data_IF_215892001395
#
_entry.id   IF_215892001395
#
_cell.length_a   1.000
_cell.length_b   1.000
_cell.length_c   1.000
_cell.angle_alpha   90.00
_cell.angle_beta   90.00
_cell.angle_gamma   90.00
#
_symmetry.space_group_name_H-M   'P 1'
#
loop_
_entity.id
_entity.type
_entity.pdbx_description
1 polymer ?
#
# COMPACT_ATOMS: atom_id res chain seq x y z
N UNK A 1 0.06 3.74 -4.57
CA UNK A 1 -0.77 5.28 -5.62
C UNK A 1 -2.21 4.59 -5.69
N UNK A 2 -2.96 3.70 -5.80
CA UNK A 2 -3.91 2.99 -6.59
C UNK A 2 -4.94 3.36 -5.23
N UNK A 3 -4.85 3.33 -3.98
CA UNK A 3 -5.67 3.58 -2.80
C UNK A 3 -5.75 5.32 -2.70
N UNK A 4 -4.37 5.83 -2.98
CA UNK A 4 -4.55 7.87 -3.05
C UNK A 4 -5.67 8.03 -4.38
N UNK A 5 -5.42 7.07 -5.63
CA UNK A 5 -6.34 7.55 -6.90
C UNK A 5 -7.83 7.51 -6.28
N UNK A 6 -8.14 6.55 -5.36
CA UNK A 6 -9.72 6.36 -4.93
C UNK A 6 -9.98 7.08 -4.08
N UNK A 7 -9.15 7.71 -3.17
CA UNK A 7 -9.34 9.00 -2.45
C UNK A 7 -9.72 10.03 -3.11
N UNK A 8 -8.86 10.61 -3.68
CA UNK A 8 -9.15 11.57 -4.67
C UNK A 8 -10.50 10.99 -5.44
N UNK A 9 -10.60 10.62 -6.54
CA UNK A 9 -12.08 9.76 -7.00
C UNK A 9 -12.79 10.58 -6.26
N UNK A 10 -12.83 10.06 -4.81
CA UNK A 10 -14.35 10.47 -3.97
C UNK A 10 -14.33 11.73 -3.74
N UNK A 11 -13.25 11.75 -3.78
CA UNK A 11 -13.39 13.44 -2.74
C UNK A 11 -13.77 14.59 -4.32
N UNK A 12 -13.28 14.43 -5.54
CA UNK A 12 -14.05 15.04 -6.72
C UNK A 12 -15.12 14.88 -6.42
N UNK A 13 -15.43 13.67 -6.51
CA UNK A 13 -17.36 13.62 -6.65
C UNK A 13 -18.16 13.69 -5.73
N UNK A 14 -17.35 13.82 -4.45
CA UNK A 14 -18.32 14.59 -3.09
C UNK A 14 -17.96 16.18 -3.86
N UNK A 15 -16.99 16.91 -3.89
CA UNK A 15 -16.53 18.25 -4.04
C UNK A 15 -17.63 18.55 -5.80
N UNK A 16 -17.85 17.86 -6.19
CA UNK A 16 -19.01 18.03 -7.71
C UNK A 16 -20.15 17.51 -7.27
N UNK A 17 -20.47 16.66 -6.78
CA UNK A 17 -22.03 16.85 -6.33
C UNK A 17 -22.34 18.02 -5.18
N UNK A 18 -21.73 18.35 -4.31
CA UNK A 18 -21.50 19.88 -3.16
C UNK A 18 -21.59 20.88 -4.42
N UNK A 19 -21.10 21.02 -5.34
CA UNK A 19 -21.52 22.05 -5.79
C UNK A 19 -22.48 21.68 -6.94
N UNK A 20 -23.07 20.90 -7.34
CA UNK A 20 -23.73 20.86 -8.32
C UNK A 20 -25.35 20.93 -7.58
N UNK A 21 -25.64 20.72 -5.52
CA UNK A 21 -26.38 20.84 -5.09
C UNK A 21 -26.88 22.18 -4.43
N UNK A 22 -25.64 22.94 -4.34
CA UNK A 22 -25.35 24.34 -4.66
C UNK A 22 -26.24 24.82 -5.42
N UNK A 23 -25.69 24.84 -6.73
CA UNK A 23 -26.48 25.27 -8.34
C UNK A 23 -27.99 25.48 -8.14
N UNK A 24 -28.17 23.98 -7.72
CA UNK A 24 -29.76 23.71 -7.83
C UNK A 24 -30.59 24.57 -6.93
N UNK A 25 -29.45 24.16 -5.40
CA UNK A 25 -30.05 25.36 -4.42
C UNK A 25 -30.48 26.98 -4.89
N UNK A 26 -29.11 27.48 -5.08
CA UNK A 26 -29.12 28.96 -5.88
C UNK A 26 -30.48 29.05 -7.28
N UNK A 27 -30.68 28.20 -7.74
CA UNK A 27 -31.27 28.18 -8.65
C UNK A 27 -33.00 28.22 -8.30
N UNK A 28 -33.28 27.06 -7.83
CA UNK A 28 -34.41 27.38 -6.60
C UNK A 28 -34.71 28.45 -5.84
N UNK A 29 -33.60 28.94 -5.02
CA UNK A 29 -33.64 30.06 -4.47
C UNK A 29 -34.31 31.46 -5.28
N UNK A 30 -33.51 31.18 -6.03
CA UNK A 30 -33.95 32.53 -7.28
C UNK A 30 -35.27 31.98 -8.12
N UNK A 31 -35.39 31.35 -8.33
CA UNK A 31 -36.92 30.66 -9.10
C UNK A 31 -37.98 31.50 -7.79
N UNK A 32 -37.97 30.97 -6.52
CA UNK A 32 -38.83 31.02 -5.36
C UNK A 32 -39.01 32.74 -5.10
N UNK A 33 -37.78 33.29 -5.05
CA UNK A 33 -37.43 34.61 -4.79
C UNK A 33 -38.27 35.45 -5.64
N UNK A 34 -38.28 35.06 -6.96
CA UNK A 34 -38.71 35.67 -8.42
C UNK A 34 -40.23 35.42 -8.51
N UNK A 35 -40.87 34.60 -8.12
CA UNK A 35 -42.09 34.20 -8.39
C UNK A 35 -42.73 34.75 -7.45
N UNK A 36 -42.03 34.50 -6.06
CA UNK A 36 -43.18 35.84 -5.03
C UNK A 36 -43.06 36.75 -5.08
N UNK A 37 -42.58 37.84 -5.92
CA UNK A 37 -42.44 38.80 -5.98
C UNK A 37 -43.28 39.30 -7.37
N UNK A 38 -44.14 38.05 -7.74
CA UNK A 38 -44.85 38.21 -9.26
C UNK A 38 -46.40 38.64 -8.74
N UNK A 39 -46.84 38.41 -7.77
CA UNK A 39 -48.21 37.57 -7.59
C UNK A 39 -49.13 38.53 -8.14
N UNK A 40 -48.92 40.32 -8.06
CA UNK A 40 -50.17 41.11 -8.57
C UNK A 40 -49.42 41.43 -9.63
N UNK A 41 -48.47 41.38 -10.56
CA UNK A 41 -48.02 42.13 -11.38
C UNK A 41 -47.67 44.09 -11.06
N UNK A 42 -47.72 44.11 -9.90
CA UNK A 42 -47.24 45.27 -9.92
C UNK A 42 -48.86 46.29 -10.10
N UNK A 43 -50.13 45.38 -9.93
CA UNK A 43 -51.75 46.01 -9.96
C UNK A 43 -52.32 45.72 -11.38
N UNK A 44 -52.03 45.01 -12.35
CA UNK A 44 -51.82 45.34 -13.50
C UNK A 44 -53.46 44.46 -13.80
N UNK A 45 -53.10 43.14 -13.04
CA UNK A 45 -54.29 41.62 -12.56
C UNK A 45 -55.36 42.73 -11.97
N UNK A 46 -55.03 43.14 -10.74
CA UNK A 46 -56.48 43.68 -10.16
C UNK A 46 -56.92 44.85 -11.45
N UNK A 47 -56.05 45.86 -11.73
CA UNK A 47 -56.85 46.74 -12.70
C UNK A 47 -57.91 46.34 -13.84
N UNK A 48 -57.18 44.91 -14.67
CA UNK A 48 -58.07 44.20 -15.65
C UNK A 48 -58.71 43.65 -15.05
N UNK A 49 -59.15 43.03 -14.06
CA UNK A 49 -60.46 42.69 -13.25
C UNK A 49 -61.02 43.78 -13.12
N UNK A 50 -61.19 44.95 -12.65
CA UNK A 50 -61.60 46.22 -12.05
C UNK A 50 -61.95 46.72 -13.45
N UNK A 51 -61.81 46.75 -14.59
CA UNK A 51 -62.70 46.92 -15.68
C UNK A 51 -63.84 46.38 -16.14
N UNK A 52 -64.02 44.80 -15.72
CA UNK A 52 -64.67 44.19 -15.76
C UNK A 52 -66.16 44.78 -15.27
N UNK A 53 -65.90 45.16 -13.75
CA UNK A 53 -66.81 45.44 -12.95
C UNK A 53 -67.42 46.95 -12.55
N UNK A 54 -66.70 47.45 -13.45
CA UNK A 54 -67.75 48.95 -13.76
C UNK A 54 -68.37 49.41 -15.15
N UNK A 55 -69.63 48.99 -14.52
CA UNK A 55 -70.93 48.79 -15.09
C UNK A 55 -71.23 50.42 -15.70
N UNK A 56 -71.81 50.29 -16.62
CA UNK A 56 -72.57 51.86 -17.18
C UNK A 56 -73.84 52.25 -16.70
N UNK A 57 -74.64 52.64 -16.44
CA UNK A 57 -76.10 53.03 -16.59
C UNK A 57 -77.14 53.51 -16.97
N UNK A 58 -77.82 53.35 -17.15
CA UNK A 58 -78.45 53.61 -18.52
C UNK A 58 -79.00 55.57 -17.79
N UNK A 59 -78.47 56.27 -17.17
CA UNK A 59 -78.27 57.44 -16.70
C UNK A 59 -77.26 57.97 -17.45
N UNK A 60 -76.32 56.85 -17.86
CA UNK A 60 -74.81 57.59 -18.38
C UNK A 60 -73.87 58.05 -17.20
N UNK A 61 -73.95 57.17 -15.72
CA UNK A 61 -73.22 57.33 -14.96
C UNK A 61 -72.48 55.66 -14.86
N UNK A 62 -71.52 55.61 -14.00
CA UNK A 62 -70.91 54.22 -14.03
C UNK A 62 -71.24 53.99 -12.41
N UNK A 63 -71.21 52.36 -11.95
CA UNK A 63 -71.58 51.46 -10.57
C UNK A 63 -70.88 50.83 -10.76
N UNK A 64 -69.52 50.65 -10.02
CA UNK A 64 -68.81 49.31 -9.63
C UNK A 64 -70.05 48.25 -8.87
N UNK A 65 -69.62 47.14 -9.20
CA UNK A 65 -70.45 45.73 -8.90
C UNK A 65 -69.74 45.41 -7.54
N UNK A 66 -70.33 44.35 -6.74
CA UNK A 66 -70.39 43.95 -5.27
C UNK A 66 -68.59 43.46 -5.62
N UNK A 67 -68.49 42.65 -6.53
CA UNK A 67 -67.28 42.09 -6.62
C UNK A 67 -65.97 42.88 -7.01
N UNK A 68 -66.18 44.17 -7.88
CA UNK A 68 -65.50 45.43 -8.01
C UNK A 68 -64.86 46.02 -6.98
N UNK A 69 -66.18 46.18 -5.87
CA UNK A 69 -65.99 46.65 -4.75
C UNK A 69 -64.88 45.38 -3.33
N UNK A 70 -64.83 44.45 -3.73
CA UNK A 70 -64.37 43.39 -3.38
C UNK A 70 -62.75 43.62 -3.52
N UNK A 71 -62.67 43.57 -4.71
CA UNK A 71 -61.36 43.96 -5.65
C UNK A 71 -60.75 45.44 -4.76
N UNK A 72 -61.43 46.35 -4.77
CA UNK A 72 -61.06 47.39 -3.81
C UNK A 72 -60.70 47.07 -2.51
N UNK A 73 -61.10 46.76 -1.59
CA UNK A 73 -60.77 46.38 -0.63
C UNK A 73 -59.65 44.99 -0.38
N UNK A 74 -59.79 44.27 -0.89
CA UNK A 74 -59.02 43.03 -0.95
C UNK A 74 -57.21 43.67 -1.26
N UNK A 75 -57.45 44.67 -2.39
CA UNK A 75 -55.83 45.14 -2.63
C UNK A 75 -55.62 46.85 -1.89
N UNK A 76 -56.96 47.72 -0.94
CA UNK A 76 -56.87 48.64 -0.41
C UNK A 76 -56.73 50.07 -1.52
N UNK A 77 -57.21 49.21 -2.74
CA UNK A 77 -57.14 50.29 -3.79
C UNK A 77 -58.10 50.96 -4.03
N UNK A 78 -57.68 52.33 -5.18
CA UNK A 78 -59.07 53.51 -4.88
C UNK A 78 -58.92 53.78 -6.48
N UNK A 79 -59.84 53.96 -7.18
CA UNK A 79 -60.48 53.85 -8.49
C UNK A 79 -60.77 55.52 -9.11
N UNK A 80 -60.46 55.01 -10.17
CA UNK A 80 -61.14 56.52 -10.81
C UNK A 80 -61.21 56.50 -12.12
N UNK A 81 -61.95 56.93 -13.00
CA UNK A 81 -62.48 56.64 -14.76
C UNK A 81 -62.38 58.05 -15.19
N UNK A 82 -61.56 58.51 -16.20
CA UNK A 82 -61.15 59.67 -16.54
C UNK A 82 -62.02 59.81 -18.01
N UNK A 83 -62.63 60.37 -18.23
CA UNK A 83 -63.13 60.82 -20.42
C UNK A 83 -61.99 60.86 -21.23
N UNK A 84 -62.49 60.54 -22.00
CA UNK A 84 -61.71 60.65 -23.18
C UNK A 84 -61.96 62.27 -23.80
N UNK A 85 -60.87 62.74 -23.92
CA UNK A 85 -61.31 64.32 -24.76
C UNK A 85 -61.49 65.43 -23.73
N UNK A 86 -61.89 65.23 -22.40
CA UNK A 86 -62.25 66.23 -21.75
C UNK A 86 -61.23 66.24 -20.35
N UNK A 87 -60.90 65.05 -19.95
CA UNK A 87 -59.76 64.98 -18.67
C UNK A 87 -60.68 65.17 -17.51
N UNK A 88 -61.83 64.98 -17.54
CA UNK A 88 -63.08 64.74 -16.25
C UNK A 88 -63.09 63.64 -15.94
N UNK A 89 -63.30 63.55 -14.39
CA UNK A 89 -63.28 62.18 -13.96
C UNK A 89 -64.74 61.87 -13.54
N UNK A 90 -65.55 60.91 -14.46
CA UNK A 90 -66.96 60.37 -14.30
C UNK A 90 -66.81 59.86 -13.55
N UNK A 91 -65.72 59.19 -13.12
CA UNK A 91 -66.11 57.82 -11.61
C UNK A 91 -65.38 57.76 -10.44
N UNK A 92 -65.12 57.50 -9.26
CA UNK A 92 -64.27 57.54 -8.93
C UNK A 92 -64.85 56.45 -7.57
N UNK A 93 -64.33 55.60 -6.90
CA UNK A 93 -64.38 55.27 -5.44
C UNK A 93 -64.46 56.54 -4.71
N UNK A 94 -65.26 55.24 -3.21
CA UNK A 94 -65.51 55.88 -1.90
C UNK A 94 -64.01 56.49 -1.26
N UNK A 95 -63.53 55.76 -1.59
CA UNK A 95 -61.86 56.00 -0.62
C UNK A 95 -61.05 56.85 -1.39
N UNK A 96 -61.18 57.41 -2.33
CA UNK A 96 -60.54 58.07 -3.58
C UNK A 96 -59.64 58.95 -2.27
N UNK A 97 -58.59 59.54 -2.31
CA UNK A 97 -57.88 60.43 -1.61
C UNK A 97 -58.01 61.47 -1.92
N UNK A 98 -57.63 62.63 -1.00
CA UNK A 98 -58.38 64.03 -1.48
C UNK A 98 -57.48 64.12 -2.02
N UNK A 99 -56.01 64.06 -2.12
CA UNK A 99 -55.34 64.73 -2.90
C UNK A 99 -55.08 64.59 -4.38
N UNK A 100 -56.04 62.91 -4.74
CA UNK A 100 -56.07 62.98 -5.95
C UNK A 100 -57.04 64.37 -6.78
N UNK A 101 -56.40 64.70 -7.76
CA UNK A 101 -57.73 65.89 -8.88
C UNK A 101 -58.62 65.06 -9.57
N UNK A 102 -59.66 65.59 -10.03
CA UNK A 102 -60.60 65.05 -10.50
C UNK A 102 -60.86 65.45 -12.07
N UNK A 103 -59.40 66.31 -12.35
CA UNK A 103 -59.77 66.70 -13.90
C UNK A 103 -57.80 66.32 -14.11
N UNK A 104 -57.70 66.52 -15.75
CA UNK A 104 -56.57 65.81 -15.79
C UNK A 104 -56.33 66.14 -16.97
N UNK A 105 -55.09 67.02 -17.66
CA UNK A 105 -54.66 67.45 -18.96
C UNK A 105 -54.19 66.77 -19.62
N UNK A 106 -54.14 66.39 -20.68
CA UNK A 106 -53.28 65.42 -21.77
C UNK A 106 -52.10 65.47 -21.46
N UNK A 107 -51.46 65.79 -20.81
CA UNK A 107 -50.16 66.30 -20.52
C UNK A 107 -49.81 65.42 -18.51
N UNK A 108 -50.78 65.54 -17.92
CA UNK A 108 -50.42 64.55 -17.25
C UNK A 108 -51.05 62.92 -16.95
N UNK A 109 -52.13 63.53 -17.67
CA UNK A 109 -52.47 61.65 -18.38
C UNK A 109 -51.29 61.14 -18.92
N UNK A 110 -50.43 61.38 -19.67
CA UNK A 110 -49.41 61.03 -20.36
C UNK A 110 -48.12 60.78 -19.37
N UNK A 111 -48.28 61.73 -18.05
CA UNK A 111 -47.70 61.65 -16.92
C UNK A 111 -47.99 60.23 -15.84
N UNK A 112 -49.27 59.85 -15.96
CA UNK A 112 -49.33 58.19 -15.74
C UNK A 112 -48.91 57.05 -15.56
N UNK A 113 -48.33 57.23 -17.66
CA UNK A 113 -47.37 56.02 -17.98
C UNK A 113 -46.30 56.06 -16.84
N UNK A 114 -45.67 57.09 -16.19
CA UNK A 114 -44.59 56.88 -15.09
C UNK A 114 -45.87 55.71 -13.59
N UNK A 115 -46.48 55.75 -14.16
CA UNK A 115 -47.43 54.52 -12.74
C UNK A 115 -47.17 55.44 -11.15
N UNK A 116 -47.78 56.19 -11.54
CA UNK A 116 -47.55 56.94 -10.04
C UNK A 116 -48.69 58.48 -10.14
N UNK A 117 -49.45 59.02 -9.22
CA UNK A 117 -50.16 60.16 -8.81
C UNK A 117 -50.40 60.76 -7.43
N UNK A 118 -49.40 61.59 -7.28
CA UNK A 118 -49.02 61.85 -6.00
C UNK A 118 -48.45 61.03 -5.10
N UNK A 119 -47.78 60.29 -5.46
CA UNK A 119 -46.83 59.21 -4.58
C UNK A 119 -47.45 57.98 -4.65
N UNK A 120 -48.97 57.47 -4.70
CA UNK A 120 -49.46 56.45 -4.82
C UNK A 120 -49.14 55.84 -6.05
N UNK A 121 -49.04 54.64 -6.14
CA UNK A 121 -48.49 53.77 -7.13
C UNK A 121 -50.08 53.44 -7.97
N UNK A 122 -49.80 53.73 -9.39
CA UNK A 122 -50.91 53.93 -9.97
C UNK A 122 -50.93 52.67 -11.38
N UNK A 123 -52.29 52.06 -11.53
CA UNK A 123 -52.26 51.44 -12.86
C UNK A 123 -53.37 51.56 -13.22
N UNK A 124 -52.96 51.81 -14.66
CA UNK A 124 -54.23 52.38 -15.75
C UNK A 124 -54.52 50.95 -16.76
N UNK A 125 -55.93 50.56 -17.32
CA UNK A 125 -56.75 50.43 -18.20
C UNK A 125 -57.35 50.96 -18.97
N UNK A 126 -57.96 50.62 -19.98
CA UNK A 126 -58.80 51.06 -20.83
C UNK A 126 -60.15 50.37 -20.92
N UNK A 127 -61.15 51.25 -20.55
CA UNK A 127 -62.51 51.26 -20.93
C UNK A 127 -63.72 52.19 -21.50
N UNK A 128 -63.77 51.11 -22.43
CA UNK A 128 -64.04 51.60 -24.22
C UNK A 128 -62.98 52.86 -24.35
N UNK A 129 -63.66 54.10 -24.41
CA UNK A 129 -62.69 55.09 -25.15
C UNK A 129 -61.96 55.51 -23.68
N UNK A 130 -62.35 55.91 -22.64
CA UNK A 130 -61.86 56.19 -21.36
C UNK A 130 -60.77 55.23 -20.79
N UNK A 131 -59.77 56.01 -19.86
CA UNK A 131 -59.05 55.71 -18.75
C UNK A 131 -59.36 55.06 -17.47
N UNK A 132 -59.39 53.83 -17.21
CA UNK A 132 -59.52 53.49 -15.48
C UNK A 132 -58.09 53.54 -15.02
N UNK A 133 -58.14 54.74 -13.89
CA UNK A 133 -57.09 54.52 -13.14
C UNK A 133 -57.07 53.70 -11.86
N UNK A 134 -56.18 52.53 -11.11
CA UNK A 134 -56.62 51.85 -10.08
C UNK A 134 -54.95 52.40 -9.35
N UNK A 135 -55.34 53.01 -8.08
CA UNK A 135 -54.17 53.40 -7.18
C UNK A 135 -54.39 52.53 -5.99
N UNK A 136 -53.19 52.14 -5.53
CA UNK A 136 -52.55 51.30 -4.62
C UNK A 136 -52.13 52.63 -3.74
N UNK A 137 -51.82 51.98 -2.21
CA UNK A 137 -51.27 52.90 -0.90
C UNK A 137 -49.52 52.84 -1.11
N UNK A 138 -49.30 54.13 -0.93
CA UNK A 138 -47.80 54.88 -1.24
C UNK A 138 -46.71 54.06 -1.11
N UNK A 139 -46.93 52.91 -0.49
CA UNK A 139 -45.92 51.64 0.15
C UNK A 139 -46.06 50.28 -0.54
N UNK A 140 -47.60 50.20 -1.54
CA UNK A 140 -47.42 48.63 -1.89
C UNK A 140 -46.50 48.13 -2.69
N UNK A 141 -46.53 49.33 -3.78
CA UNK A 141 -45.43 48.83 -4.89
C UNK A 141 -44.67 50.08 -5.23
N UNK A 142 -43.57 49.44 -5.74
CA UNK A 142 -42.11 50.21 -6.32
C UNK A 142 -42.43 50.30 -7.73
N UNK A 143 -42.44 51.22 -8.39
CA UNK A 143 -42.44 51.36 -9.79
C UNK A 143 -41.36 51.99 -9.96
N UNK A 144 -40.82 51.27 -11.52
CA UNK A 144 -39.49 52.02 -11.50
C UNK A 144 -40.06 53.33 -12.73
N UNK A 145 -39.40 53.91 -13.07
CA UNK A 145 -39.84 54.91 -13.67
C UNK A 145 -39.06 54.87 -15.51
N UNK A 146 -38.35 54.02 -15.67
CA UNK A 146 -37.96 53.49 -17.06
C UNK A 146 -37.89 51.87 -16.62
N UNK A 147 -38.84 51.02 -17.32
CA UNK A 147 -38.73 50.03 -17.53
C UNK A 147 -38.40 49.60 -18.86
N UNK A 148 -37.64 50.06 -19.53
CA UNK A 148 -36.72 50.27 -21.03
C UNK A 148 -35.63 49.82 -20.63
N UNK A 149 -35.26 48.01 -21.20
CA UNK A 149 -34.89 47.48 -20.91
C UNK A 149 -33.58 46.98 -21.81
N UNK A 150 -32.14 47.55 -22.69
CA UNK A 150 -32.02 47.66 -23.83
C UNK A 150 -32.05 46.15 -24.29
N UNK A 151 -32.86 45.70 -25.89
CA UNK A 151 -32.73 44.38 -26.22
C UNK A 151 -31.86 43.59 -26.36
N UNK A 152 -30.67 44.15 -26.24
CA UNK A 152 -28.77 43.48 -26.33
C UNK A 152 -28.70 42.61 -24.78
N UNK A 153 -29.47 43.65 -23.87
CA UNK A 153 -29.11 42.66 -22.38
C UNK A 153 -30.21 41.60 -22.14
N UNK A 154 -31.59 41.27 -22.95
CA UNK A 154 -31.98 40.76 -22.73
C UNK A 154 -31.93 39.08 -23.72
N UNK A 155 -31.15 39.65 -24.71
CA UNK A 155 -31.00 39.08 -26.00
C UNK A 155 -29.36 38.28 -25.45
N UNK A 156 -28.64 39.25 -24.80
CA UNK A 156 -27.01 38.32 -24.19
C UNK A 156 -27.28 37.75 -22.61
N UNK A 157 -28.75 37.66 -21.87
CA UNK A 157 -29.08 37.61 -20.64
C UNK A 157 -28.56 36.00 -20.70
N UNK A 158 -28.95 34.91 -21.75
CA UNK A 158 -28.51 33.37 -21.59
C UNK A 158 -27.01 33.09 -21.64
N UNK A 159 -25.99 34.36 -22.04
CA UNK A 159 -24.99 34.41 -22.58
C UNK A 159 -24.00 34.27 -20.95
N UNK A 160 -24.53 35.22 -20.34
CA UNK A 160 -24.26 35.81 -19.43
C UNK A 160 -24.72 35.03 -18.08
N UNK A 161 -25.38 34.50 -17.79
CA UNK A 161 -25.96 33.35 -17.45
C UNK A 161 -25.08 32.27 -17.47
N UNK A 162 -24.80 31.99 -18.51
CA UNK A 162 -23.55 31.04 -18.79
C UNK A 162 -21.93 30.80 -18.44
N UNK A 163 -21.96 32.08 -18.90
CA UNK A 163 -20.40 33.01 -17.92
C UNK A 163 -20.25 32.44 -16.57
N UNK A 164 -21.80 33.69 -16.66
CA UNK A 164 -21.30 33.35 -14.43
C UNK A 164 -20.92 31.50 -14.11
N UNK A 165 -22.54 30.63 -14.70
CA UNK A 165 -21.95 29.53 -14.31
C UNK A 165 -20.53 28.77 -14.59
N UNK A 166 -20.20 28.84 -15.74
CA UNK A 166 -18.33 28.18 -16.11
C UNK A 166 -17.64 29.16 -15.17
N UNK A 167 -17.74 30.28 -14.71
CA UNK A 167 -17.02 31.32 -13.75
C UNK A 167 -16.75 30.34 -12.67
N UNK A 168 -17.78 30.20 -11.70
CA UNK A 168 -18.15 29.53 -11.23
C UNK A 168 -17.52 27.96 -10.85
N UNK A 169 -17.95 27.33 -11.65
CA UNK A 169 -17.41 25.96 -12.11
C UNK A 169 -15.90 25.78 -12.27
N UNK A 170 -15.42 26.88 -13.02
CA UNK A 170 -13.68 26.95 -12.51
C UNK A 170 -13.27 27.31 -11.47
N UNK A 171 -13.91 28.24 -11.10
CA UNK A 171 -13.36 28.55 -9.35
C UNK A 171 -13.39 27.26 -8.28
N UNK A 172 -14.56 26.89 -8.50
CA UNK A 172 -14.92 25.55 -7.51
C UNK A 172 -13.03 24.29 -8.69
N UNK A 173 -13.03 24.12 -9.39
CA UNK A 173 -12.27 23.49 -9.76
C UNK A 173 -10.73 23.85 -9.88
N UNK A 174 -10.55 25.21 -9.67
CA UNK A 174 -9.50 25.83 -9.03
C UNK A 174 -8.90 25.37 -7.29
N UNK A 175 -10.07 25.71 -6.77
CA UNK A 175 -10.08 25.14 -5.28
C UNK A 175 -9.68 24.05 -4.91
N UNK A 176 -10.67 22.94 -5.84
CA UNK A 176 -10.02 21.82 -5.70
C UNK A 176 -9.03 21.06 -5.94
N UNK A 177 -8.28 21.60 -7.06
CA UNK A 177 -7.01 21.28 -7.82
C UNK A 177 -5.74 21.71 -6.99
N UNK A 178 -5.77 22.87 -5.99
CA UNK A 178 -5.12 23.79 -4.79
C UNK A 178 -5.04 22.58 -3.87
N UNK A 179 -6.00 22.26 -3.16
CA UNK A 179 -6.26 21.81 -2.43
C UNK A 179 -5.84 20.03 -1.82
N UNK A 180 -6.05 19.30 -3.59
CA UNK A 180 -6.09 17.97 -3.71
C UNK A 180 -4.08 17.72 -3.68
N UNK A 181 -3.71 18.92 -4.44
CA UNK A 181 -2.18 19.19 -4.25
C UNK A 181 -1.49 19.16 -3.52
N UNK A 182 -2.31 19.74 -2.55
CA UNK A 182 -1.87 20.16 -0.64
C UNK A 182 -1.61 18.74 -0.42
N UNK A 183 -2.74 18.19 -0.09
CA UNK A 183 -2.98 16.76 0.81
C UNK A 183 -1.82 15.87 -0.32
N UNK A 184 -1.91 15.50 -1.79
CA UNK A 184 -1.13 14.60 -2.43
C UNK A 184 0.91 14.97 -2.04
N UNK A 185 0.83 16.31 -2.03
CA UNK A 185 1.96 16.55 -1.38
C UNK A 185 3.08 16.07 -0.02
N UNK A 186 1.53 15.99 0.94
CA UNK A 186 1.72 15.40 2.13
C UNK A 186 2.00 14.36 2.39
N UNK A 187 0.93 13.61 1.77
CA UNK A 187 0.81 11.89 1.75
C UNK A 187 1.66 11.15 0.81
N UNK A 188 2.35 11.48 0.37
CA UNK A 188 2.98 11.37 -0.77
C UNK A 188 4.42 10.39 0.09
N UNK A 189 5.48 11.53 1.12
CA UNK A 189 6.30 11.09 1.67
C UNK A 189 6.01 10.15 2.76
N UNK A 190 4.95 10.00 2.91
CA UNK A 190 4.82 8.84 4.57
C UNK A 190 4.49 7.69 3.83
N UNK A 191 3.62 7.34 2.48
CA UNK A 191 3.19 6.19 1.54
C UNK A 191 4.87 5.47 1.00
N UNK A 192 5.30 6.88 0.79
CA UNK A 192 7.05 6.21 0.19
C UNK A 192 8.04 5.68 1.61
N UNK A 193 7.87 6.46 2.69
CA UNK A 193 8.13 6.29 4.05
C UNK A 193 7.97 4.58 4.37
N UNK A 194 6.59 4.27 4.35
CA UNK A 194 6.04 3.15 4.84
C UNK A 194 6.63 1.88 3.72
N UNK A 195 6.84 2.36 2.69
CA UNK A 195 7.18 1.11 1.11
C UNK A 195 8.55 0.83 1.16
N UNK A 196 9.19 2.09 1.85
CA UNK A 196 10.57 1.46 1.88
C UNK A 196 11.03 1.09 3.63
N UNK A 197 10.12 0.96 4.63
CA UNK A 197 10.46 1.30 5.80
C UNK A 197 11.23 -0.15 5.72
N UNK A 198 10.87 -1.47 5.30
CA UNK A 198 11.75 -2.91 5.39
C UNK A 198 13.19 -3.10 5.04
N UNK A 199 13.44 -1.98 4.10
CA UNK A 199 14.76 -1.81 3.72
C UNK A 199 16.01 -1.03 4.25
N UNK A 200 15.02 0.21 4.46
CA UNK A 200 15.72 1.49 4.76
C UNK A 200 15.68 2.31 6.19
N UNK A 201 16.20 3.11 6.40
CA UNK A 201 16.05 4.29 7.73
C UNK A 201 14.92 4.93 6.96
N UNK A 202 13.63 5.46 7.76
CA UNK A 202 12.78 6.52 6.47
C UNK A 202 12.94 7.26 7.76
N UNK A 203 12.98 8.57 7.56
CA UNK A 203 12.41 9.78 8.15
C UNK A 203 11.82 11.08 7.35
N UNK A 204 10.32 11.18 8.12
CA UNK A 204 9.73 11.52 7.28
C UNK A 204 9.69 12.93 8.01
N UNK A 205 9.21 14.04 7.48
CA UNK A 205 9.15 15.84 8.21
C UNK A 205 7.72 15.34 8.92
N UNK A 206 7.82 16.05 9.94
CA UNK A 206 6.92 16.34 10.65
C UNK A 206 6.12 17.65 10.59
N UNK A 207 6.04 18.23 9.59
CA UNK A 207 5.28 19.40 9.28
C UNK A 207 3.78 19.14 8.04
N UNK A 208 2.73 19.76 8.25
CA UNK A 208 1.65 20.26 7.41
C UNK A 208 0.87 19.22 7.87
N UNK A 209 -0.79 18.94 7.14
CA UNK A 209 -1.83 18.15 8.25
C UNK A 209 -1.20 17.12 7.74
N UNK A 210 -0.72 15.95 7.84
CA UNK A 210 -0.53 14.90 8.47
C UNK A 210 1.04 15.03 9.55
N UNK A 211 1.17 15.64 10.40
CA UNK A 211 2.53 15.50 10.78
C UNK A 211 2.39 14.81 12.34
N UNK A 212 1.11 14.43 12.52
CA UNK A 212 1.30 13.30 13.48
C UNK A 212 1.42 11.75 13.14
N UNK A 213 0.66 12.15 11.98
CA UNK A 213 0.94 10.81 11.01
C UNK A 213 2.29 10.62 10.68
N UNK A 214 3.23 11.36 10.30
CA UNK A 214 4.49 11.23 10.02
C UNK A 214 5.16 10.70 11.59
N UNK A 215 5.60 11.96 12.16
CA UNK A 215 5.58 11.34 13.83
C UNK A 215 5.24 10.09 13.85
N UNK A 216 4.27 9.14 13.78
CA UNK A 216 3.71 8.23 14.71
C UNK A 216 4.68 7.15 13.82
N UNK A 217 4.96 7.13 11.95
CA UNK A 217 5.55 6.76 11.38
C UNK A 217 7.04 6.53 12.00
N UNK A 218 7.39 7.73 12.34
CA UNK A 218 8.91 8.01 12.54
C UNK A 218 9.41 6.98 13.76
N UNK A 219 8.22 7.02 14.93
CA UNK A 219 8.42 6.16 15.96
C UNK A 219 8.79 4.60 15.86
N UNK A 220 7.38 4.32 14.96
CA UNK A 220 7.54 3.21 14.25
C UNK A 220 8.91 2.34 13.84
N UNK A 221 9.27 3.61 12.72
CA UNK A 221 10.55 3.68 12.52
C UNK A 221 12.04 3.38 13.28
N UNK A 222 11.98 4.04 13.93
CA UNK A 222 12.90 4.05 15.16
C UNK A 222 12.71 2.88 16.41
N UNK A 223 11.40 2.35 17.07
CA UNK A 223 11.30 1.25 17.35
C UNK A 223 11.90 0.24 17.04
N UNK A 224 11.24 -0.01 15.45
CA UNK A 224 11.90 -1.75 14.38
C UNK A 224 13.80 -1.43 14.88
N UNK A 225 14.03 -0.48 14.70
CA UNK A 225 15.65 0.02 14.23
C UNK A 225 16.30 -0.87 15.69
N UNK A 226 15.37 0.33 16.98
CA UNK A 226 15.82 -0.77 18.27
C UNK A 226 16.16 -1.96 18.39
N UNK A 227 14.94 -2.38 18.24
CA UNK A 227 14.25 -4.24 17.89
C UNK A 227 15.26 -4.96 16.89
N UNK A 228 15.36 -4.11 16.14
CA UNK A 228 16.70 -4.76 15.00
C UNK A 228 18.24 -5.28 15.80
N UNK A 229 18.42 -3.77 16.54
CA UNK A 229 19.66 -3.61 17.05
C UNK A 229 19.84 -4.52 18.37
N UNK A 230 18.61 -4.31 18.95
CA UNK A 230 18.81 -5.95 20.46
C UNK A 230 19.18 -7.08 19.60
N UNK A 231 18.06 -7.46 18.52
CA UNK A 231 17.89 -9.08 18.12
C UNK A 231 19.64 -9.25 17.71
N UNK A 232 20.20 -8.38 17.04
CA UNK A 232 21.79 -8.29 16.54
C UNK A 232 22.37 -8.07 18.16
N UNK A 233 21.94 -7.66 18.85
CA UNK A 233 23.20 -7.69 20.19
C UNK A 233 22.58 -9.22 20.67
N UNK A 234 21.83 -9.51 21.03
CA UNK A 234 21.29 -10.69 21.49
C UNK A 234 22.04 -12.15 20.84
N UNK A 235 22.14 -12.41 19.56
CA UNK A 235 22.12 -12.83 18.70
C UNK A 235 24.15 -12.93 18.96
N UNK A 236 24.66 -12.02 19.03
CA UNK A 236 26.56 -11.76 18.54
C UNK A 236 26.63 -12.51 20.66
N UNK A 237 25.89 -11.95 21.58
CA UNK A 237 26.37 -12.19 22.97
C UNK A 237 26.14 -14.01 22.99
N UNK A 238 25.04 -14.47 22.13
CA UNK A 238 24.97 -15.66 22.40
C UNK A 238 26.64 -16.82 21.56
N UNK A 239 26.44 -16.04 20.39
CA UNK A 239 27.70 -16.49 19.87
C UNK A 239 29.13 -16.31 20.45
N UNK A 240 28.94 -15.54 21.05
CA UNK A 240 29.99 -14.90 22.06
C UNK A 240 30.08 -16.13 23.12
N UNK A 241 29.16 -16.16 23.68
CA UNK A 241 28.98 -17.02 24.74
C UNK A 241 29.28 -18.46 24.58
N UNK A 242 28.79 -19.15 23.60
CA UNK A 242 28.84 -20.22 23.11
C UNK A 242 30.64 -20.83 23.26
N UNK A 243 31.38 -19.60 22.14
CA UNK A 243 32.76 -19.32 21.68
C UNK A 243 33.77 -19.57 22.91
N UNK A 244 32.61 -18.73 24.14
CA UNK A 244 33.69 -18.70 25.50
C UNK A 244 33.75 -20.17 25.82
N UNK A 245 32.31 -20.68 26.19
CA UNK A 245 32.59 -22.12 27.02
C UNK A 245 33.04 -23.10 26.03
N UNK A 246 33.30 -23.04 24.91
CA UNK A 246 33.85 -24.14 23.72
C UNK A 246 35.17 -23.96 24.05
N UNK A 247 35.52 -22.92 24.16
CA UNK A 247 37.46 -22.65 24.89
C UNK A 247 37.74 -23.59 26.47
N UNK A 248 36.73 -22.75 27.33
CA UNK A 248 36.67 -23.15 28.54
C UNK A 248 36.47 -24.87 29.16
N UNK A 249 35.83 -25.53 28.12
CA UNK A 249 35.96 -27.18 27.83
C UNK A 249 37.11 -27.36 27.13
N UNK A 250 37.20 -26.98 25.99
CA UNK A 250 38.74 -27.61 25.54
C UNK A 250 39.69 -27.65 26.28
N UNK A 251 40.22 -27.01 27.22
CA UNK A 251 41.35 -27.06 27.86
C UNK A 251 41.75 -28.25 28.95
N UNK A 252 40.28 -28.20 30.05
CA UNK A 252 40.42 -29.62 30.85
C UNK A 252 40.19 -31.60 29.81
N UNK A 253 39.26 -31.10 28.46
CA UNK A 253 39.43 -32.03 27.76
C UNK A 253 40.90 -32.55 26.97
N UNK A 254 41.98 -31.43 26.45
CA UNK A 254 42.64 -31.46 26.23
C UNK A 254 43.96 -32.59 27.33
N UNK A 255 43.27 -32.13 28.52
CA UNK A 255 44.18 -32.62 29.83
C UNK A 255 43.55 -34.22 29.91
N UNK A 256 42.34 -34.38 29.88
CA UNK A 256 41.66 -35.99 30.11
C UNK A 256 42.58 -36.75 28.32
N UNK A 257 42.39 -36.37 27.23
CA UNK A 257 43.22 -37.14 26.46
C UNK A 257 44.42 -37.34 26.82
N UNK A 258 45.41 -36.48 27.38
CA UNK A 258 46.57 -36.80 26.86
C UNK A 258 46.89 -37.49 28.01
N UNK A 259 46.38 -37.60 29.31
CA UNK A 259 46.39 -38.73 30.22
C UNK A 259 45.77 -39.72 29.42
N UNK A 260 44.43 -40.12 29.04
CA UNK A 260 43.62 -41.29 28.83
C UNK A 260 44.98 -42.07 27.61
N UNK A 261 45.86 -41.06 26.64
CA UNK A 261 46.82 -41.45 25.46
C UNK A 261 48.25 -42.21 26.43
N UNK A 262 48.33 -41.28 27.54
CA UNK A 262 49.91 -41.74 28.21
C UNK A 262 49.37 -43.41 28.88
N UNK A 263 48.42 -43.43 29.28
CA UNK A 263 47.65 -44.73 30.27
C UNK A 263 47.85 -45.34 29.26
N UNK A 264 47.24 -45.39 28.10
CA UNK A 264 46.47 -46.19 26.58
C UNK A 264 48.08 -46.95 26.04
N UNK A 265 49.66 -46.07 25.84
CA UNK A 265 50.78 -46.46 25.35
C UNK A 265 51.29 -47.23 26.44
N UNK A 266 50.92 -47.15 28.35
CA UNK A 266 51.95 -47.66 28.81
C UNK A 266 51.46 -49.27 29.10
N UNK A 267 53.10 -50.01 28.77
CA UNK A 267 53.29 -51.44 28.72
C UNK A 267 52.98 -51.85 30.24
N UNK A 268 53.41 -51.44 31.00
CA UNK A 268 53.26 -51.31 32.89
C UNK A 268 51.61 -51.99 33.20
N UNK A 269 50.71 -51.40 32.57
CA UNK A 269 49.50 -51.59 32.94
C UNK A 269 48.48 -52.65 32.39
N UNK A 270 47.80 -53.39 32.73
CA UNK A 270 46.73 -54.48 32.42
C UNK A 270 46.25 -53.66 31.04
N UNK A 271 46.25 -54.85 29.92
CA UNK A 271 45.69 -54.33 28.80
C UNK A 271 44.23 -54.09 29.48
N UNK A 272 43.28 -54.87 29.85
CA UNK A 272 42.33 -54.62 29.98
C UNK A 272 41.95 -52.48 30.27
N UNK A 273 42.66 -51.95 31.55
CA UNK A 273 42.92 -50.60 32.05
C UNK A 273 43.58 -49.82 30.69
N UNK A 274 44.57 -50.38 29.87
CA UNK A 274 44.83 -49.92 28.61
C UNK A 274 43.82 -49.75 27.44
N UNK A 275 42.89 -50.79 27.29
CA UNK A 275 41.17 -50.87 26.53
C UNK A 275 40.49 -49.73 27.00
N UNK A 276 40.56 -49.75 28.58
CA UNK A 276 39.27 -48.24 29.24
C UNK A 276 39.70 -46.83 28.83
N UNK A 277 41.50 -46.86 28.80
CA UNK A 277 42.16 -45.43 28.61
C UNK A 277 41.94 -44.97 27.21
N UNK A 278 41.84 -46.19 26.13
CA UNK A 278 41.77 -45.70 24.74
C UNK A 278 40.14 -45.76 24.56
N UNK A 279 39.03 -46.07 25.29
CA UNK A 279 37.86 -45.60 24.95
C UNK A 279 37.82 -44.26 25.58
N UNK A 280 38.21 -44.38 26.61
CA UNK A 280 38.13 -42.73 27.23
C UNK A 280 38.88 -41.55 26.16
N UNK A 281 40.26 -41.64 26.05
CA UNK A 281 40.75 -40.93 24.65
C UNK A 281 39.79 -40.86 23.31
N UNK A 282 39.29 -41.85 22.79
CA UNK A 282 38.51 -41.60 21.84
C UNK A 282 37.21 -41.33 22.35
N UNK A 283 36.40 -41.21 23.53
CA UNK A 283 35.06 -39.80 23.46
C UNK A 283 35.28 -39.05 23.65
N UNK A 284 36.33 -38.72 24.26
CA UNK A 284 37.23 -37.25 24.66
C UNK A 284 37.63 -36.47 23.26
N UNK A 285 38.19 -37.24 21.93
CA UNK A 285 38.10 -36.94 21.12
C UNK A 285 37.08 -36.17 20.57
N UNK A 286 35.83 -37.30 20.30
CA UNK A 286 34.66 -37.29 20.25
C UNK A 286 33.70 -35.48 20.79
N UNK A 287 34.27 -35.49 21.90
CA UNK A 287 33.78 -34.58 22.77
C UNK A 287 34.31 -32.99 22.17
N UNK A 288 35.40 -33.49 22.07
CA UNK A 288 36.04 -32.10 21.26
C UNK A 288 35.58 -31.78 19.63
N UNK A 289 35.85 -32.70 19.26
CA UNK A 289 34.57 -32.89 17.55
C UNK A 289 33.40 -31.46 17.34
N UNK A 290 32.71 -32.29 18.91
CA UNK A 290 31.15 -31.80 18.96
C UNK A 290 31.28 -30.24 19.36
N UNK A 291 32.07 -29.49 19.93
CA UNK A 291 32.36 -28.55 20.80
C UNK A 291 32.64 -27.65 19.54
N UNK A 292 33.50 -28.36 18.49
CA UNK A 292 33.81 -27.20 17.39
C UNK A 292 33.03 -27.38 15.82
N UNK A 293 31.77 -28.42 15.97
CA UNK A 293 30.92 -28.57 15.55
C UNK A 293 29.85 -27.31 15.93
N UNK A 294 29.45 -26.97 17.29
CA UNK A 294 28.77 -26.37 18.07
C UNK A 294 28.90 -24.78 17.81
N UNK A 295 30.42 -25.00 18.24
CA UNK A 295 30.92 -23.33 17.96
C UNK A 295 30.74 -22.94 16.12
N UNK A 296 31.40 -23.81 15.18
CA UNK A 296 30.91 -23.75 13.95
C UNK A 296 29.76 -23.60 13.66
N UNK A 297 28.54 -24.36 13.90
CA UNK A 297 27.10 -24.15 13.77
C UNK A 297 26.90 -22.57 14.16
N UNK A 298 27.23 -22.34 15.12
CA UNK A 298 26.72 -20.94 15.96
C UNK A 298 26.97 -19.64 15.08
N UNK A 299 28.56 -19.89 14.84
CA UNK A 299 29.36 -18.51 14.00
C UNK A 299 28.56 -18.59 12.74
N UNK A 300 28.28 -19.57 12.12
CA UNK A 300 27.98 -20.00 10.85
C UNK A 300 26.20 -18.90 10.77
N UNK A 301 25.32 -18.98 12.07
CA UNK A 301 24.00 -19.70 11.75
C UNK A 301 23.82 -17.95 11.98
N UNK A 302 24.85 -17.14 12.71
CA UNK A 302 24.77 -15.62 13.16
C UNK A 302 25.41 -14.85 12.30
N UNK A 303 26.17 -15.59 11.13
CA UNK A 303 26.78 -14.76 10.13
C UNK A 303 28.54 -14.16 11.03
N UNK A 304 28.47 -14.69 12.01
CA UNK A 304 29.94 -14.62 12.76
C UNK A 304 31.28 -15.27 12.44
N UNK A 305 31.04 -16.19 11.34
CA UNK A 305 32.53 -16.91 10.71
C UNK A 305 32.86 -16.49 9.87
N UNK A 306 34.09 -15.60 10.01
CA UNK A 306 34.86 -14.82 8.55
C UNK A 306 35.23 -16.12 7.80
N UNK A 307 34.45 -15.79 6.10
CA UNK A 307 34.92 -16.80 4.94
C UNK A 307 36.27 -15.97 4.52
N UNK A 308 36.75 -16.93 4.17
CA UNK A 308 38.12 -17.04 3.48
C UNK A 308 37.69 -17.10 2.34
N UNK A 309 36.97 -16.09 1.28
CA UNK A 309 36.72 -16.16 0.25
C UNK A 309 38.00 -16.32 -0.61
N UNK A 310 37.88 -17.19 -1.55
CA UNK A 310 39.26 -17.32 -2.68
C UNK A 310 38.36 -18.09 -3.71
N UNK A 311 39.27 -17.86 -5.03
CA UNK A 311 38.63 -18.88 -6.35
C UNK A 311 39.23 -19.96 -6.21
N UNK A 312 38.53 -20.81 -6.71
CA UNK A 312 38.62 -22.36 -6.15
C UNK A 312 37.73 -22.86 -7.65
N UNK A 313 38.20 -24.37 -7.55
CA UNK A 313 37.82 -25.23 -8.85
C UNK A 313 37.53 -26.13 -7.53
N UNK A 314 35.82 -26.43 -7.41
CA UNK A 314 34.86 -26.92 -6.71
C UNK A 314 35.54 -28.82 -6.96
N UNK A 315 35.14 -29.05 -8.76
CA UNK A 315 35.64 -29.87 -8.64
C UNK A 315 36.87 -30.66 -7.87
N UNK A 316 37.95 -30.01 -7.65
CA UNK A 316 39.11 -30.14 -7.12
C UNK A 316 39.22 -30.46 -5.48
N UNK A 317 38.17 -29.35 -5.33
CA UNK A 317 37.70 -29.84 -3.85
C UNK A 317 37.36 -31.19 -3.59
N UNK A 318 36.30 -31.21 -4.12
CA UNK A 318 35.88 -32.72 -3.88
C UNK A 318 36.18 -33.65 -4.03
N UNK A 319 37.30 -33.62 -4.89
CA UNK A 319 38.29 -34.71 -5.74
C UNK A 319 39.35 -35.04 -4.08
N UNK A 320 39.88 -33.66 -3.62
CA UNK A 320 40.71 -33.72 -2.42
C UNK A 320 40.47 -34.75 -1.48
N UNK A 321 39.06 -34.23 -1.12
CA UNK A 321 38.19 -34.66 0.19
C UNK A 321 38.08 -36.19 -0.41
N UNK A 322 37.29 -36.80 -0.87
CA UNK A 322 37.41 -38.33 -1.77
C UNK A 322 38.91 -39.10 -2.02
N UNK A 323 39.58 -38.17 -1.81
CA UNK A 323 41.14 -39.04 -2.15
C UNK A 323 41.66 -39.14 -0.69
N UNK A 324 41.52 -38.01 0.43
CA UNK A 324 41.93 -37.74 1.75
C UNK A 324 40.94 -39.75 2.76
N UNK A 325 39.59 -39.50 2.17
CA UNK A 325 38.95 -40.95 2.64
C UNK A 325 39.08 -42.60 1.80
N UNK A 326 39.31 -42.17 0.64
CA UNK A 326 40.07 -43.19 0.53
C UNK A 326 41.10 -44.53 1.01
N UNK A 327 42.08 -42.76 1.11
CA UNK A 327 43.36 -43.07 1.83
C UNK A 327 43.46 -43.45 3.33
N UNK A 328 42.19 -43.44 4.09
CA UNK A 328 41.67 -43.90 5.27
C UNK A 328 41.11 -45.21 5.72
N UNK A 329 40.55 -45.44 4.62
CA UNK A 329 40.13 -46.46 4.53
C UNK A 329 40.62 -47.38 4.05
N UNK A 330 42.15 -48.24 4.81
CA UNK A 330 42.58 -49.45 4.66
C UNK A 330 41.75 -50.97 4.42
N UNK A 331 40.53 -51.12 4.84
CA UNK A 331 39.84 -52.33 4.64
C UNK A 331 39.15 -52.55 3.14
N UNK A 332 38.81 -51.39 2.78
CA UNK A 332 38.17 -50.86 1.61
C UNK A 332 36.47 -51.42 2.24
N UNK A 333 36.29 -50.58 3.46
CA UNK A 333 34.83 -50.67 3.61
C UNK A 333 33.74 -49.96 3.13
N UNK A 334 34.78 -49.17 2.72
CA UNK A 334 33.34 -47.93 2.26
C UNK A 334 33.77 -47.49 0.66
N UNK A 335 33.73 -48.17 -0.03
CA UNK A 335 34.68 -47.26 -1.78
C UNK A 335 33.68 -46.29 -1.74
N UNK A 336 34.68 -45.44 -2.76
CA UNK A 336 33.56 -44.55 -2.96
C UNK A 336 33.91 -44.53 -4.61
N UNK A 337 32.73 -44.80 -5.44
CA UNK A 337 33.01 -44.32 -6.79
C UNK A 337 32.47 -42.73 -7.02
N UNK A 338 33.55 -42.55 -8.11
CA UNK A 338 33.84 -41.03 -8.66
C UNK A 338 33.04 -40.80 -9.92
N UNK A 339 32.16 -39.95 -10.00
CA UNK A 339 31.34 -40.01 -11.45
C UNK A 339 31.85 -38.59 -11.60
N UNK A 340 31.97 -38.32 -12.76
CA UNK A 340 31.90 -36.50 -13.41
C UNK A 340 31.66 -36.72 -14.35
N UNK A 341 30.73 -35.70 -14.89
CA UNK A 341 29.76 -35.64 -16.10
C UNK A 341 31.16 -35.23 -17.49
N UNK A 342 31.16 -36.22 -18.58
CA UNK A 342 31.91 -36.32 -19.52
C UNK A 342 32.69 -35.57 -20.07
N UNK A 343 32.14 -33.97 -20.22
CA UNK A 343 32.89 -33.10 -20.62
C UNK A 343 33.15 -31.90 -19.63
N UNK A 344 33.04 -32.64 -18.33
CA UNK A 344 33.35 -31.72 -17.52
C UNK A 344 35.18 -31.61 -16.82
N UNK A 345 35.33 -30.00 -17.09
CA UNK A 345 36.94 -30.43 -16.40
C UNK A 345 37.11 -29.39 -15.27
N UNK A 346 36.06 -28.86 -15.11
CA UNK A 346 36.13 -27.68 -13.57
C UNK A 346 34.89 -26.58 -13.38
N UNK A 347 34.61 -26.46 -12.47
CA UNK A 347 33.81 -26.08 -12.12
C UNK A 347 34.50 -24.72 -10.74
N UNK A 348 34.72 -23.26 -11.56
CA UNK A 348 34.94 -22.34 -10.65
C UNK A 348 34.36 -21.44 -9.87
N UNK A 349 34.46 -21.08 -8.76
CA UNK A 349 33.68 -20.22 -8.06
C UNK A 349 34.35 -19.35 -6.99
N UNK A 350 33.78 -18.79 -5.74
CA UNK A 350 34.30 -17.79 -4.87
C UNK A 350 33.79 -18.51 -3.83
N UNK A 351 34.43 -19.05 -2.69
CA UNK A 351 34.76 -19.86 -1.59
C UNK A 351 35.49 -19.99 -0.92
N UNK A 352 35.24 -20.37 0.50
CA UNK A 352 35.98 -21.16 1.04
C UNK A 352 36.36 -22.34 1.50
N UNK A 353 37.33 -22.91 0.85
CA UNK A 353 38.08 -23.66 0.65
C UNK A 353 37.97 -24.94 1.94
N UNK A 354 38.27 -24.55 3.60
CA UNK A 354 37.89 -25.42 4.38
C UNK A 354 36.97 -25.94 4.93
N UNK A 355 36.03 -24.95 4.80
CA UNK A 355 34.68 -25.03 4.83
C UNK A 355 33.96 -25.83 4.48
N UNK A 356 34.19 -25.85 3.02
CA UNK A 356 33.56 -26.61 2.07
C UNK A 356 34.27 -28.33 1.95
N UNK A 357 35.40 -28.47 1.84
CA UNK A 357 36.50 -29.85 1.98
C UNK A 357 35.14 -30.29 3.56
N UNK A 358 34.87 -29.60 4.41
CA UNK A 358 34.35 -30.11 5.68
C UNK A 358 32.80 -30.35 5.72
N UNK A 359 31.96 -29.79 4.51
CA UNK A 359 30.59 -30.13 4.85
C UNK A 359 30.94 -31.23 3.91
N UNK A 360 31.53 -31.50 2.47
CA UNK A 360 31.44 -32.91 1.79
C UNK A 360 32.22 -33.92 2.42
N UNK A 361 33.04 -33.71 3.90
CA UNK A 361 33.64 -34.74 4.94
C UNK A 361 32.49 -35.19 5.64
N UNK A 362 31.78 -34.43 5.83
CA UNK A 362 30.85 -34.23 6.79
C UNK A 362 29.45 -35.62 6.31
N UNK A 363 29.76 -35.16 5.16
CA UNK A 363 28.71 -36.50 3.99
C UNK A 363 29.25 -37.48 4.08
N UNK A 364 30.26 -37.80 4.08
CA UNK A 364 30.98 -39.09 3.50
C UNK A 364 31.34 -39.85 4.98
N UNK A 365 31.51 -39.04 6.55
CA UNK A 365 31.32 -39.46 7.48
C UNK A 365 30.39 -39.72 8.33
N UNK A 366 29.03 -39.32 7.68
CA UNK A 366 27.67 -39.30 8.28
C UNK A 366 27.62 -41.18 7.16
N UNK A 367 27.53 -41.05 6.03
CA UNK A 367 27.75 -42.26 5.43
C UNK A 367 28.46 -43.43 6.10
N UNK A 368 29.77 -43.15 6.56
CA UNK A 368 29.92 -44.44 7.07
C UNK A 368 29.68 -44.89 8.73
N UNK A 369 29.50 -43.59 9.47
CA UNK A 369 28.31 -43.46 10.76
C UNK A 369 27.54 -45.03 10.54
N UNK A 370 26.31 -44.26 9.64
CA UNK A 370 25.06 -44.58 9.69
C UNK A 370 25.13 -46.65 9.45
N UNK A 371 26.49 -46.48 8.64
CA UNK A 371 26.54 -47.68 7.72
C UNK A 371 27.85 -48.84 8.33
N UNK A 372 27.63 -49.28 9.79
CA UNK A 372 29.01 -49.44 10.64
C UNK A 372 29.25 -51.20 9.96
N UNK A 373 28.04 -51.71 9.16
CA UNK A 373 28.49 -52.95 8.30
C UNK A 373 29.27 -52.60 6.65
N UNK A 374 29.50 -51.39 6.32
CA UNK A 374 30.10 -50.65 4.99
C UNK A 374 28.72 -50.45 4.10
N UNK A 375 29.17 -49.45 2.71
CA UNK A 375 28.79 -48.69 2.25
C UNK A 375 29.16 -48.74 0.93
N UNK A 376 28.68 -48.58 -0.18
CA UNK A 376 28.98 -47.90 -1.53
C UNK A 376 28.84 -46.77 -1.13
N UNK A 377 29.95 -45.30 -1.71
CA UNK A 377 29.20 -43.93 -1.41
C UNK A 377 29.35 -43.44 -3.19
N UNK A 378 28.74 -42.99 -3.57
CA UNK A 378 28.74 -42.54 -5.33
C UNK A 378 28.84 -41.05 -4.60
N UNK A 379 29.80 -40.44 -5.32
CA UNK A 379 30.26 -38.89 -5.60
C UNK A 379 29.94 -38.35 -7.37
N UNK A 380 28.87 -37.58 -7.24
CA UNK A 380 28.73 -37.29 -8.97
C UNK A 380 29.01 -35.91 -8.62
N UNK A 381 29.39 -34.86 -9.63
CA UNK A 381 30.05 -33.73 -10.12
C UNK A 381 29.07 -33.74 -11.95
N UNK A 382 27.89 -32.46 -11.91
CA UNK A 382 27.05 -32.47 -13.11
C UNK A 382 27.39 -30.69 -13.08
N UNK A 383 27.58 -30.18 -14.37
CA UNK A 383 27.66 -29.12 -15.04
C UNK A 383 26.40 -28.60 -15.15
N UNK A 384 25.26 -27.72 -14.21
CA UNK A 384 24.22 -26.69 -14.88
C UNK A 384 24.24 -25.17 -15.66
N UNK A 385 23.52 -25.09 -16.41
CA UNK A 385 23.59 -23.32 -17.29
C UNK A 385 24.06 -22.31 -15.96
N UNK A 386 23.84 -22.45 -14.73
CA UNK A 386 23.88 -21.45 -14.15
C UNK A 386 24.53 -21.78 -12.41
N UNK A 387 25.29 -23.22 -12.38
CA UNK A 387 25.46 -23.85 -11.25
C UNK A 387 26.12 -25.27 -11.19
N UNK A 388 26.96 -25.61 -10.05
CA UNK A 388 27.61 -26.71 -10.10
C UNK A 388 26.96 -27.28 -9.38
N UNK A 389 26.32 -28.95 -9.83
CA UNK A 389 25.71 -29.45 -8.43
C UNK A 389 26.86 -30.57 -8.10
N UNK A 390 26.75 -31.13 -6.86
CA UNK A 390 27.43 -31.83 -6.29
C UNK A 390 26.66 -33.10 -5.45
N UNK A 391 26.33 -34.43 -6.14
CA UNK A 391 25.68 -35.24 -5.55
C UNK A 391 26.28 -36.18 -4.71
N UNK A 392 26.06 -36.88 -3.52
CA UNK A 392 26.55 -37.67 -2.56
C UNK A 392 25.26 -38.73 -2.30
N UNK A 393 25.79 -40.23 -2.62
CA UNK A 393 24.53 -41.02 -2.37
C UNK A 393 25.08 -41.95 -1.55
N UNK A 394 24.95 -42.91 -0.65
CA UNK A 394 25.05 -44.66 0.23
C UNK A 394 23.77 -45.07 -0.48
N UNK A 395 24.92 -46.10 -0.37
CA UNK A 395 23.89 -47.71 -0.55
C UNK A 395 23.58 -48.15 0.95
N UNK A 396 23.51 -47.31 2.18
CA UNK A 396 22.77 -47.96 3.55
C UNK A 396 21.30 -47.96 3.58
N UNK A 397 21.60 -47.85 5.28
CA UNK A 397 20.33 -47.97 5.65
C UNK A 397 19.05 -47.18 5.54
N UNK A 398 19.71 -46.08 4.69
CA UNK A 398 18.81 -45.07 4.43
C UNK A 398 18.18 -44.14 5.35
N UNK A 399 16.83 -43.18 5.10
CA UNK A 399 16.00 -42.39 6.11
C UNK A 399 14.74 -42.82 5.75
N UNK A 400 13.85 -42.75 6.83
CA UNK A 400 12.44 -42.43 6.88
C UNK A 400 12.36 -41.58 5.92
N UNK A 401 10.79 -41.63 5.80
CA UNK A 401 10.05 -40.41 5.08
C UNK A 401 9.82 -39.17 5.69
N UNK A 402 9.31 -39.81 6.97
CA UNK A 402 9.02 -38.58 8.24
C UNK A 402 10.28 -37.78 8.56
N UNK A 403 11.48 -39.07 8.78
CA UNK A 403 12.71 -37.77 8.84
C UNK A 403 13.16 -37.16 7.95
N UNK A 404 13.17 -37.75 6.77
CA UNK A 404 13.43 -36.47 5.70
C UNK A 404 12.95 -35.43 5.12
N UNK A 405 11.09 -35.35 5.54
CA UNK A 405 10.37 -34.14 5.73
C UNK A 405 10.92 -33.16 6.97
N UNK A 406 11.12 -33.53 8.02
CA UNK A 406 11.55 -33.14 9.45
C UNK A 406 13.31 -32.47 8.29
N UNK A 407 14.21 -33.04 8.17
CA UNK A 407 15.27 -32.42 7.65
C UNK A 407 15.19 -31.55 6.48
N UNK A 408 14.10 -31.30 5.46
CA UNK A 408 13.73 -30.60 4.47
C UNK A 408 12.99 -28.78 5.54
N UNK A 409 11.79 -29.56 6.16
CA UNK A 409 11.08 -28.14 6.69
C UNK A 409 11.56 -27.81 7.92
N UNK A 410 12.60 -28.17 8.85
CA UNK A 410 13.10 -27.62 9.48
C UNK A 410 14.58 -27.23 9.86
N UNK A 411 14.69 -25.66 9.44
CA UNK A 411 16.08 -25.54 9.40
C UNK A 411 16.97 -25.98 10.25
N UNK A 412 16.71 -26.47 11.69
CA UNK A 412 17.95 -26.00 13.20
C UNK A 412 17.25 -27.41 13.58
N UNK A 413 16.87 -28.83 12.73
CA UNK A 413 16.35 -29.92 13.40
C UNK A 413 17.92 -30.33 13.47
N UNK A 414 18.04 -31.28 15.00
CA UNK A 414 18.81 -31.74 15.36
C UNK A 414 18.08 -33.01 15.67
N UNK A 415 18.56 -34.41 15.06
CA UNK A 415 18.88 -35.78 14.90
C UNK A 415 18.59 -36.35 16.75
N UNK A 416 18.61 -35.74 17.83
CA UNK A 416 18.46 -35.74 18.65
C UNK A 416 17.47 -36.48 19.39
N UNK A 417 16.08 -36.79 18.62
CA UNK A 417 14.66 -37.60 19.07
C UNK A 417 14.32 -38.58 19.28
N UNK A 418 15.43 -38.97 18.53
CA UNK A 418 14.78 -40.68 17.97
C UNK A 418 15.12 -41.71 19.08
N UNK A 419 15.10 -42.34 20.06
CA UNK A 419 15.01 -42.90 21.18
C UNK A 419 15.72 -43.89 20.96
N UNK A 420 16.91 -44.38 20.26
CA UNK A 420 17.29 -44.97 19.80
C UNK A 420 19.18 -45.37 20.83
N UNK A 421 19.77 -46.18 21.53
CA UNK A 421 20.41 -45.58 22.50
C UNK A 421 21.94 -45.18 22.46
N UNK A 422 21.92 -44.99 21.25
CA UNK A 422 23.30 -43.71 21.06
C UNK A 422 22.73 -42.65 20.34
N UNK A 423 22.70 -41.55 21.57
CA UNK A 423 22.70 -40.47 20.89
C UNK A 423 23.68 -39.73 19.86
N UNK A 424 23.24 -40.08 18.33
CA UNK A 424 24.50 -39.26 17.32
C UNK A 424 23.65 -37.72 17.08
N UNK A 425 25.03 -36.84 17.58
CA UNK A 425 24.40 -35.75 17.43
C UNK A 425 24.36 -35.06 16.05
N UNK A 426 23.11 -34.82 15.37
CA UNK A 426 22.94 -34.31 14.26
C UNK A 426 23.08 -33.08 13.29
N UNK A 427 24.31 -32.23 14.53
CA UNK A 427 25.13 -31.32 14.03
C UNK A 427 25.71 -31.15 12.85
N UNK A 428 26.59 -32.90 12.34
CA UNK A 428 27.06 -32.91 10.83
C UNK A 428 25.84 -32.31 9.78
N UNK A 429 25.10 -32.48 9.34
CA UNK A 429 23.66 -32.13 8.03
C UNK A 429 23.55 -30.84 8.14
N UNK A 430 23.33 -30.35 9.85
CA UNK A 430 23.23 -28.58 9.99
C UNK A 430 24.22 -27.79 9.29
N UNK A 431 25.60 -28.07 9.78
CA UNK A 431 26.67 -27.99 9.39
C UNK A 431 26.95 -27.99 7.90
N UNK A 432 26.60 -28.80 6.69
CA UNK A 432 26.71 -29.29 5.72
C UNK A 432 25.60 -27.86 5.08
N UNK A 433 24.25 -27.32 5.71
CA UNK A 433 23.59 -26.66 5.32
C UNK A 433 24.20 -24.89 5.15
N UNK A 434 24.35 -25.28 6.45
CA UNK A 434 24.76 -23.51 6.69
C UNK A 434 26.06 -22.98 6.13
N UNK A 435 26.76 -24.22 5.73
CA UNK A 435 28.22 -24.08 5.04
C UNK A 435 27.97 -23.60 3.33
N UNK A 436 27.07 -24.61 3.13
CA UNK A 436 26.30 -24.58 1.68
C UNK A 436 25.28 -23.09 1.09
N UNK A 437 24.69 -23.20 2.41
CA UNK A 437 23.69 -21.75 2.19
C UNK A 437 25.09 -20.41 2.45
N UNK A 438 25.64 -20.63 3.28
CA UNK A 438 26.98 -19.36 3.69
C UNK A 438 27.94 -18.75 1.60
N UNK A 439 27.90 -20.04 1.13
CA UNK A 439 28.12 -19.72 -0.26
C UNK A 439 26.96 -19.66 -1.21
N UNK A 440 25.86 -19.04 -0.96
CA UNK A 440 24.90 -18.83 -2.09
C UNK A 440 24.36 -19.82 -2.52
N UNK A 441 24.82 -21.64 -1.84
CA UNK A 441 24.11 -22.53 -2.70
C UNK A 441 22.80 -23.21 -2.13
N UNK A 442 22.14 -24.18 -2.71
CA UNK A 442 21.09 -24.70 -2.40
C UNK A 442 21.57 -26.63 -1.74
N UNK A 443 21.04 -26.80 -0.68
CA UNK A 443 20.63 -28.43 -0.36
C UNK A 443 19.82 -29.26 -0.42
N UNK A 444 19.49 -30.23 -0.87
CA UNK A 444 18.31 -30.95 -0.91
C UNK A 444 18.80 -32.44 -0.45
N UNK A 445 18.25 -32.98 0.48
CA UNK A 445 18.09 -34.09 0.68
C UNK A 445 17.00 -35.34 0.23
N UNK A 446 17.67 -36.55 -0.04
CA UNK A 446 16.47 -37.71 -0.57
C UNK A 446 16.83 -38.88 -0.41
N UNK A 447 16.12 -39.88 -1.00
CA UNK A 447 16.31 -41.15 -0.86
C UNK A 447 17.06 -41.70 -2.87
N UNK A 448 18.46 -42.42 -1.77
CA UNK A 448 18.99 -42.59 -2.36
C UNK A 448 18.35 -43.72 -3.74
N UNK A 449 18.96 -44.25 -4.81
CA UNK A 449 18.44 -45.35 -6.00
C UNK A 449 18.34 -46.29 -5.60
N UNK A 450 18.96 -46.90 -4.55
CA UNK A 450 19.49 -48.27 -4.11
C UNK A 450 18.75 -48.50 -2.54
N UNK A 451 17.86 -47.43 -1.60
CA UNK A 451 17.42 -47.33 -0.48
C UNK A 451 18.55 -46.63 0.88
N UNK A 452 19.63 -45.67 0.10
CA UNK A 452 20.34 -45.30 0.83
C UNK A 452 20.04 -43.71 1.15
N UNK A 453 20.95 -43.33 1.70
CA UNK A 453 20.77 -41.51 1.87
C UNK A 453 21.49 -40.92 0.63
N UNK A 454 20.73 -39.53 0.12
CA UNK A 454 21.42 -38.64 -0.92
C UNK A 454 21.44 -37.45 -0.52
N UNK A 455 21.86 -36.52 -0.46
CA UNK A 455 22.42 -35.30 -0.74
C UNK A 455 22.71 -34.52 -1.96
N UNK A 456 22.21 -33.23 -2.02
CA UNK A 456 22.40 -32.66 -3.49
C UNK A 456 22.06 -31.57 -2.94
N UNK A 457 23.87 -31.08 -3.12
CA UNK A 457 24.39 -29.60 -3.29
C UNK A 457 24.09 -28.58 -4.51
N UNK A 458 23.73 -27.83 -4.90
CA UNK A 458 23.89 -26.78 -5.87
C UNK A 458 24.72 -25.56 -5.65
N UNK A 459 26.11 -25.25 -6.13
CA UNK A 459 26.82 -24.14 -6.09
C UNK A 459 26.59 -23.24 -7.11
N UNK A 460 26.52 -21.77 -6.78
CA UNK A 460 26.47 -20.84 -7.91
C UNK A 460 28.15 -20.69 -8.37
N UNK A 461 28.68 -20.49 -9.81
CA UNK A 461 29.89 -20.88 -10.37
C UNK A 461 29.99 -19.83 -11.72
N UNK A 462 31.23 -19.37 -11.40
CA UNK A 462 31.62 -18.17 -11.96
C UNK A 462 32.07 -18.18 -13.36
N UNK A 463 32.71 -19.66 -13.33
CA UNK A 463 33.11 -20.15 -15.13
C UNK A 463 32.87 -21.75 -14.87
N UNK A 464 32.47 -22.70 -15.86
CA UNK A 464 32.19 -23.86 -15.91
C UNK A 464 33.22 -23.94 -17.27
N UNK A 465 34.76 -24.70 -16.80
CA UNK A 465 35.39 -25.19 -17.82
C UNK A 465 34.82 -26.93 -18.42
N UNK A 466 34.77 -26.63 -20.29
CA UNK A 466 34.25 -27.88 -20.31
C UNK A 466 35.60 -28.57 -21.69
N UNK A 467 35.70 -29.61 -21.94
CA UNK A 467 36.53 -30.23 -22.17
C UNK A 467 36.32 -30.68 -23.86
N UNK A 468 37.43 -30.16 -24.48
CA UNK A 468 37.11 -30.76 -26.33
C UNK A 468 36.50 -31.53 -26.52
N UNK A 469 36.13 -32.83 -26.49
CA UNK A 469 35.91 -33.62 -27.28
C UNK A 469 35.95 -33.57 -28.34
N UNK A 470 37.59 -34.22 -28.76
CA UNK A 470 37.61 -34.39 -29.85
C UNK A 470 37.17 -35.85 -30.66
N UNK A 471 36.36 -36.13 -31.25
CA UNK A 471 35.76 -37.27 -31.87
C UNK A 471 36.51 -37.82 -32.75
N UNK A 472 37.65 -38.54 -31.92
CA UNK A 472 38.26 -39.40 -33.54
C UNK A 472 37.65 -40.31 -33.84
N UNK A 473 36.84 -39.96 -34.94
CA UNK A 473 36.63 -41.11 -35.92
C UNK A 473 37.78 -41.42 -36.55
N UNK A 474 37.80 -43.08 -36.21
CA UNK A 474 38.91 -44.09 -36.98
C UNK A 474 37.64 -45.49 -37.52
#
# INVERSE_FOLDING_TARGET
MKSVLKLMKRFFLILLCSGLILLVLNLGLLIYLTYGSVSNAGGWTSTSELTGELQETESGGYILTEKGQGILEQYQAWGLLIQDGTGEVLWHSENLPKEIPLHYTISEISALTLGYIADYPTTTASKGADLLVLGHPKKAYWKMMHNTYDYSLIEGFPKMLAVFFLANLGVILLIYMVTTSGILKSVRPIVKGIEELPNREVYVKEKGLFSQLAEAMNQVSEKLRMQERELKRRESARANWISGVSHDIRTPLSMVMGYAAQLEENQNIPLEERKKAGIIRQQSIRMKNLINDLNLSSKLEYHMQPLRMETLNLVAVVRQVVVDFLNLDLEGKYPIEWEIQEDLQGCFMRGDKELLKRAFGNLITNAQVHNPKGCEITVKIVAEEQGCKVLLEDTGVGITEEMLQKLQNTPHYMLSDSGVSQPRHGLGLLIVRQIVEAHGGTLAFYHGGQGGFGAEMTFPVDRIEKGVTICTEF
#
